data_IF_614906982916
#
_entry.id   IF_614906982916
#
_cell.length_a   1.000
_cell.length_b   1.000
_cell.length_c   1.000
_cell.angle_alpha   90.00
_cell.angle_beta   90.00
_cell.angle_gamma   90.00
#
_symmetry.space_group_name_H-M   'P 1'
#
loop_
_entity.id
_entity.type
_entity.pdbx_description
1 polymer ?
#
# COMPACT_ATOMS: atom_id res chain seq x y z
N UNK A 1 13.21 -3.97 20.71
CA UNK A 1 11.38 -3.70 20.97
C UNK A 1 11.56 -2.40 19.73
N UNK A 2 12.85 -2.11 18.50
CA UNK A 2 12.26 -1.26 17.29
C UNK A 2 12.07 -1.79 16.29
N UNK A 3 12.44 -3.35 16.04
CA UNK A 3 11.80 -4.39 15.00
C UNK A 3 10.14 -4.12 14.71
N UNK A 4 9.46 -3.65 15.70
CA UNK A 4 8.10 -3.73 15.04
C UNK A 4 7.50 -2.27 14.87
N UNK A 5 8.39 -1.02 15.18
CA UNK A 5 7.68 0.09 15.04
C UNK A 5 7.43 0.55 14.09
N UNK A 6 7.72 -0.38 12.82
CA UNK A 6 7.42 -0.17 11.14
C UNK A 6 5.98 -1.23 10.62
N UNK A 7 6.16 -2.04 11.05
CA UNK A 7 5.06 -3.16 11.47
C UNK A 7 3.89 -2.64 12.09
N UNK A 8 3.99 -1.73 13.08
CA UNK A 8 3.07 -1.44 14.22
C UNK A 8 2.25 0.06 13.73
N UNK A 9 3.60 1.06 12.86
CA UNK A 9 3.10 2.09 11.40
C UNK A 9 2.06 1.51 10.84
N UNK A 10 2.59 0.33 9.89
CA UNK A 10 1.29 -0.06 9.32
C UNK A 10 0.31 -0.64 9.28
N UNK A 11 0.21 -1.37 10.33
CA UNK A 11 -0.80 -2.11 10.78
C UNK A 11 -1.65 -0.35 11.56
N UNK A 12 -1.08 0.46 12.28
CA UNK A 12 -2.02 1.97 12.87
C UNK A 12 -2.34 2.32 11.39
N UNK A 13 -1.66 2.39 10.11
CA UNK A 13 -2.35 3.19 9.21
C UNK A 13 -3.57 2.19 8.44
N UNK A 14 -3.26 0.84 8.88
CA UNK A 14 -4.82 0.14 7.96
C UNK A 14 -5.85 0.19 8.93
N UNK A 15 -5.49 0.20 10.31
CA UNK A 15 -6.33 0.18 11.35
C UNK A 15 -7.62 1.73 11.36
N UNK A 16 -6.51 2.75 11.00
CA UNK A 16 -6.88 3.86 11.23
C UNK A 16 -8.14 3.74 9.38
N UNK A 17 -7.38 3.14 8.40
CA UNK A 17 -8.10 3.34 7.34
C UNK A 17 -9.51 2.24 7.35
N UNK A 18 -9.61 1.21 7.64
CA UNK A 18 -10.47 0.05 7.93
C UNK A 18 -11.76 0.71 7.93
N UNK A 19 -12.43 2.03 9.21
CA UNK A 19 -13.21 2.51 9.81
C UNK A 19 -14.20 2.95 8.18
N UNK A 20 -12.88 3.65 7.41
CA UNK A 20 -13.71 4.03 6.11
C UNK A 20 -13.74 2.99 4.80
N UNK A 21 -14.14 1.82 5.42
CA UNK A 21 -14.54 1.01 4.79
C UNK A 21 -15.92 0.65 5.07
N UNK A 22 -16.58 0.83 6.30
CA UNK A 22 -17.66 0.83 6.98
C UNK A 22 -19.01 2.02 6.09
N UNK A 23 -17.92 3.39 5.78
CA UNK A 23 -18.86 4.25 4.91
C UNK A 23 -19.17 3.80 3.45
N UNK A 24 -18.43 2.80 2.89
CA UNK A 24 -19.50 1.86 1.80
C UNK A 24 -18.51 1.57 0.73
N UNK A 25 -17.48 2.20 1.47
CA UNK A 25 -16.30 2.25 -0.26
C UNK A 25 -16.43 0.69 -0.94
N UNK A 26 -16.24 -0.36 0.19
CA UNK A 26 -16.42 -1.50 -0.25
C UNK A 26 -15.39 -1.97 -1.07
N UNK A 27 -13.80 -1.70 -0.90
CA UNK A 27 -12.68 -1.89 -1.61
C UNK A 27 -12.29 -3.21 -1.25
N UNK A 28 -12.38 -3.83 -0.31
CA UNK A 28 -11.85 -5.01 -0.27
C UNK A 28 -12.97 -5.95 -0.50
N UNK A 29 -14.36 -5.75 -1.07
CA UNK A 29 -15.36 -6.57 -1.73
C UNK A 29 -15.13 -6.62 -2.83
N UNK A 30 -13.86 -5.96 -3.36
CA UNK A 30 -13.58 -6.26 -4.77
C UNK A 30 -12.26 -6.84 -5.21
N UNK A 31 -11.56 -7.69 -4.26
CA UNK A 31 -10.19 -7.65 -4.35
C UNK A 31 -9.45 -8.26 -5.40
N UNK A 32 -10.03 -8.39 -7.00
CA UNK A 32 -9.53 -8.25 -7.89
C UNK A 32 -8.94 -7.22 -8.76
N UNK A 33 -10.17 -6.07 -8.75
CA UNK A 33 -9.93 -4.51 -8.92
C UNK A 33 -8.52 -3.89 -8.28
N UNK A 34 -8.80 -4.05 -6.71
CA UNK A 34 -7.64 -3.44 -5.81
C UNK A 34 -6.26 -4.66 -6.28
N UNK A 35 -6.25 -5.26 -6.54
CA UNK A 35 -4.89 -6.49 -6.82
C UNK A 35 -4.19 -5.73 -8.20
N UNK A 36 -5.04 -5.48 -9.22
CA UNK A 36 -4.94 -5.35 -10.61
C UNK A 36 -4.56 -3.95 -10.59
N UNK A 37 -4.82 -2.86 -9.47
CA UNK A 37 -4.14 -1.86 -9.14
C UNK A 37 -2.99 -1.45 -8.52
N UNK A 38 -2.69 -2.49 -7.51
CA UNK A 38 -2.05 -1.90 -6.35
C UNK A 38 -0.68 -2.85 -7.18
N UNK A 39 -0.93 -4.24 -7.69
CA UNK A 39 0.41 -5.34 -8.24
C UNK A 39 1.24 -4.37 -8.64
N UNK A 40 0.88 -4.22 -10.13
CA UNK A 40 1.72 -3.89 -11.09
C UNK A 40 2.85 -2.37 -10.61
N UNK A 41 2.09 -1.62 -9.55
CA UNK A 41 2.63 -0.35 -9.01
C UNK A 41 3.86 -0.94 -8.20
N UNK A 42 2.87 -2.13 -7.07
CA UNK A 42 4.29 -2.57 -6.41
C UNK A 42 5.29 -3.19 -6.25
N UNK A 43 4.92 -4.12 -7.73
CA UNK A 43 5.90 -4.48 -8.84
C UNK A 43 7.53 -3.82 -9.40
N UNK A 44 6.79 -2.78 -9.58
CA UNK A 44 7.62 -1.93 -10.35
C UNK A 44 8.61 -1.05 -8.89
N UNK A 45 8.07 -0.62 -7.74
CA UNK A 45 8.38 0.13 -7.38
C UNK A 45 9.84 -1.05 -5.83
N UNK A 46 8.98 -2.09 -6.22
CA UNK A 46 10.06 -3.32 -4.77
C UNK A 46 10.96 -3.34 -6.37
N UNK A 47 10.56 -3.58 -7.72
CA UNK A 47 11.90 -3.87 -8.51
C UNK A 47 13.26 -3.32 -8.19
N UNK A 48 12.52 -1.52 -8.50
CA UNK A 48 13.62 -0.84 -8.49
C UNK A 48 14.38 -0.48 -6.85
N UNK A 49 13.44 -1.11 -6.44
CA UNK A 49 14.03 -0.79 -4.55
C UNK A 49 15.24 -2.04 -4.28
N UNK A 50 15.06 -3.30 -4.96
CA UNK A 50 16.01 -4.08 -5.05
C UNK A 50 17.31 -4.13 -5.69
N UNK A 51 16.75 -2.85 -7.19
CA UNK A 51 18.25 -3.00 -7.70
C UNK A 51 18.90 -1.69 -7.19
N UNK A 52 18.20 -0.39 -6.27
CA UNK A 52 18.71 0.50 -5.12
C UNK A 52 19.64 0.09 -4.78
N UNK A 53 19.00 -0.48 -3.95
CA UNK A 53 19.88 -1.67 -2.90
C UNK A 53 20.92 -2.32 -3.05
N UNK A 54 20.94 -3.30 -4.03
CA UNK A 54 21.73 -3.69 -4.87
C UNK A 54 22.80 -3.15 -5.40
N UNK A 55 22.94 -1.73 -6.06
CA UNK A 55 23.64 -1.03 -6.77
C UNK A 55 24.44 -0.11 -5.14
N UNK A 56 24.02 -0.21 -4.11
CA UNK A 56 24.43 0.21 -2.79
C UNK A 56 23.80 1.77 -2.70
N UNK A 57 23.54 2.60 -3.72
CA UNK A 57 22.63 3.40 -4.03
C UNK A 57 22.13 4.06 -2.55
N UNK A 58 21.41 2.87 -1.88
CA UNK A 58 21.24 2.90 -0.35
C UNK A 58 20.97 1.72 0.44
N UNK A 59 20.97 1.94 1.49
CA UNK A 59 20.80 0.35 2.50
C UNK A 59 19.84 0.62 3.98
N UNK A 60 19.28 -0.53 4.08
CA UNK A 60 18.24 -0.24 5.24
C UNK A 60 19.33 -0.81 6.70
N UNK A 61 19.01 -0.29 7.56
CA UNK A 61 19.37 -0.23 9.03
C UNK A 61 18.88 -1.46 9.54
N UNK A 62 20.03 -2.51 9.22
CA UNK A 62 18.95 -3.87 9.95
C UNK A 62 18.40 -3.62 11.05
N UNK A 63 18.32 -2.73 12.04
CA UNK A 63 18.29 -2.45 13.54
C UNK A 63 16.75 -2.36 13.16
N UNK A 64 15.84 -2.07 12.34
CA UNK A 64 14.56 -1.51 12.22
C UNK A 64 13.83 -2.71 11.50
N UNK A 65 14.33 -3.12 10.56
CA UNK A 65 13.69 -4.49 9.60
C UNK A 65 13.99 -5.47 11.00
N UNK A 66 12.74 -6.47 10.83
CA UNK A 66 12.72 -7.78 11.63
C UNK A 66 13.73 -8.83 11.44
N UNK A 67 14.14 -8.34 10.18
CA UNK A 67 15.47 -9.36 9.76
C UNK A 67 15.10 -10.83 8.89
N UNK A 68 13.73 -10.62 8.84
CA UNK A 68 13.07 -11.36 7.66
C UNK A 68 12.98 -10.73 6.23
N UNK A 69 14.22 -10.96 5.27
CA UNK A 69 14.58 -11.02 3.91
C UNK A 69 13.61 -11.52 2.92
N UNK A 70 12.84 -11.26 2.30
CA UNK A 70 12.49 -11.84 0.76
C UNK A 70 13.43 -11.63 -0.22
N UNK A 71 13.42 -13.14 -0.96
CA UNK A 71 14.66 -13.33 -1.97
C UNK A 71 14.49 -12.07 -2.82
N UNK A 72 15.96 -11.33 -3.01
CA UNK A 72 16.71 -10.22 -3.40
C UNK A 72 16.90 -9.45 -2.17
N UNK A 73 16.81 -9.68 -1.12
CA UNK A 73 17.02 -8.91 0.28
C UNK A 73 16.37 -7.74 0.29
N UNK A 74 14.87 -7.88 -0.03
CA UNK A 74 14.12 -6.80 0.15
C UNK A 74 13.47 -7.36 1.80
N UNK A 75 13.48 -6.49 2.64
CA UNK A 75 12.73 -6.47 3.62
C UNK A 75 11.32 -6.89 3.55
N UNK A 76 10.87 -7.68 4.87
CA UNK A 76 9.13 -7.83 4.58
C UNK A 76 8.50 -6.45 4.94
N UNK A 77 8.57 -5.66 5.47
CA UNK A 77 8.48 -4.43 6.24
C UNK A 77 8.23 -3.39 4.32
N UNK A 78 9.26 -3.67 3.88
CA UNK A 78 8.76 -2.96 2.50
C UNK A 78 7.97 -3.53 1.30
N UNK A 79 7.75 -4.74 1.73
CA UNK A 79 6.97 -5.49 0.78
C UNK A 79 5.67 -5.18 1.47
N UNK A 80 5.68 -5.01 2.41
CA UNK A 80 4.20 -4.74 3.18
C UNK A 80 3.75 -3.26 2.79
N UNK A 81 4.97 -2.21 2.88
CA UNK A 81 4.33 -0.80 2.35
C UNK A 81 4.26 -0.85 1.28
N UNK A 82 4.86 -1.46 0.28
CA UNK A 82 3.99 -1.13 -1.44
C UNK A 82 3.00 -1.78 -1.49
N UNK A 83 2.16 -2.81 -0.55
CA UNK A 83 0.68 -3.07 -0.81
C UNK A 83 -0.42 -2.20 0.02
N UNK A 84 0.12 -1.89 1.34
CA UNK A 84 -0.65 -1.55 2.58
C UNK A 84 -0.84 0.02 2.10
N UNK A 85 0.35 0.83 1.94
CA UNK A 85 0.07 2.34 1.81
C UNK A 85 -0.98 2.45 0.28
N UNK A 86 -0.69 1.85 -0.96
CA UNK A 86 -1.61 2.37 -1.81
C UNK A 86 -2.70 1.84 -1.92
N UNK A 87 -3.05 0.71 -0.57
CA UNK A 87 -4.59 0.19 -0.38
C UNK A 87 -5.72 1.27 1.07
N UNK A 88 -4.56 1.64 1.38
CA UNK A 88 -5.17 3.25 2.47
C UNK A 88 -5.31 4.26 1.60
N UNK A 89 -4.42 4.57 0.23
CA UNK A 89 -4.83 5.36 -0.51
C UNK A 89 -6.52 5.41 -1.12
N UNK A 90 -6.62 4.04 -2.12
CA UNK A 90 -7.46 3.97 -2.46
C UNK A 90 -8.42 3.62 -2.15
N UNK A 91 -8.72 3.04 -0.39
CA UNK A 91 -9.45 3.39 0.44
C UNK A 91 -10.19 5.24 0.62
N UNK A 92 -9.00 5.85 0.94
CA UNK A 92 -9.45 7.14 1.62
C UNK A 92 -9.86 7.98 -0.10
N UNK A 93 -9.69 7.83 -0.96
CA UNK A 93 -10.09 8.37 -2.49
C UNK A 93 -11.44 8.07 -2.79
N UNK A 94 -11.82 6.69 -2.65
CA UNK A 94 -13.04 6.13 -3.04
C UNK A 94 -13.94 6.62 -2.00
N UNK A 95 -13.72 6.94 -0.47
CA UNK A 95 -14.24 7.66 0.38
C UNK A 95 -14.48 9.04 0.41
N UNK A 96 -13.56 9.59 -0.21
CA UNK A 96 -13.89 10.82 -0.80
C UNK A 96 -14.29 11.34 -1.68
N UNK A 97 -14.47 10.28 -2.76
CA UNK A 97 -15.41 10.56 -3.90
C UNK A 97 -16.76 10.16 -3.60
N UNK A 98 -16.84 9.16 -2.56
CA UNK A 98 -18.41 9.29 -2.12
C UNK A 98 -19.03 10.32 -1.02
N UNK A 99 -18.49 10.81 -0.15
CA UNK A 99 -18.57 12.06 -0.06
C UNK A 99 -18.25 13.43 0.02
N UNK A 100 -18.23 13.67 -1.76
CA UNK A 100 -17.62 14.96 -2.33
C UNK A 100 -19.15 14.79 -2.74
N UNK A 101 -19.90 16.09 -2.38
CA UNK A 101 -21.33 16.55 -3.15
C UNK A 101 -20.35 17.14 -4.86
N UNK A 102 -19.00 17.19 -4.98
CA UNK A 102 -19.00 17.12 -5.99
C UNK A 102 -18.87 16.25 -7.51
N UNK A 103 -20.06 16.31 -8.34
CA UNK A 103 -20.67 15.73 -9.26
C UNK A 103 -20.12 15.22 -10.26
N UNK A 104 -18.56 14.69 -10.64
CA UNK A 104 -17.76 14.40 -11.34
C UNK A 104 -18.73 14.23 -12.87
N UNK A 105 -18.55 15.18 -13.64
CA UNK A 105 -19.00 14.62 -14.99
C UNK A 105 -18.51 13.76 -15.89
N UNK A 106 -17.35 12.99 -15.40
CA UNK A 106 -16.68 12.15 -16.56
C UNK A 106 -16.63 10.50 -16.29
N UNK A 107 -17.14 10.00 -17.13
CA UNK A 107 -17.06 8.15 -17.43
C UNK A 107 -18.14 7.36 -16.95
N UNK A 108 -19.09 8.04 -16.91
CA UNK A 108 -20.45 7.08 -17.22
C UNK A 108 -20.99 6.15 -18.54
N UNK A 109 -20.21 7.05 -20.13
CA UNK A 109 -20.84 6.72 -21.03
C UNK A 109 -19.72 5.63 -21.45
N UNK A 110 -19.34 4.58 -20.77
CA UNK A 110 -18.78 3.47 -22.04
C UNK A 110 -19.00 2.23 -21.52
N UNK A 111 -19.95 1.49 -21.16
CA UNK A 111 -20.74 0.82 -21.72
C UNK A 111 -20.06 -0.22 -22.55
#
# INVERSE_FOLDING_TARGET
MDHLQYLLLLAGCAAVTLPLELSGSRVYRRPGRLTRSVLPVAAVFAGWDVIAIAAGVWSYNPRYVTGLALPLSLPLEEALFFLVVPVCAVLTFETVRRLSPVRQPYGQDAR
#
